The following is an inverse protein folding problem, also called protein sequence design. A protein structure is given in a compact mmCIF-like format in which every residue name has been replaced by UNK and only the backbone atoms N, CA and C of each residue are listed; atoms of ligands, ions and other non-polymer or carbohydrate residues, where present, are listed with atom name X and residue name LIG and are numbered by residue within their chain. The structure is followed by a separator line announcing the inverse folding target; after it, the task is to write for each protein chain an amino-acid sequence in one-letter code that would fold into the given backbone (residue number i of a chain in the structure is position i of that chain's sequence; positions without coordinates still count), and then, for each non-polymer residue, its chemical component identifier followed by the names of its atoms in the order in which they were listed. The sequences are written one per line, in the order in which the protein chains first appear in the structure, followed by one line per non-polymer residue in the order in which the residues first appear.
data_IF_217780041125
#
_entry.id   IF_217780041125
#
_cell.length_a   1.000
_cell.length_b   1.000
_cell.length_c   1.000
_cell.angle_alpha   90.00
_cell.angle_beta   90.00
_cell.angle_gamma   90.00
#
_symmetry.space_group_name_H-M   'P 1'
#
loop_
_entity.id
_entity.type
_entity.pdbx_description
1 polymer ?
#
# COMPACT_ATOMS: atom_id res chain seq x y z
N UNK A 1 -60.54 12.15 -11.09
CA UNK A 1 -59.89 13.31 -12.04
C UNK A 1 -58.85 13.78 -11.61
N UNK A 2 -57.80 13.72 -11.33
CA UNK A 2 -56.79 13.40 -12.61
C UNK A 2 -56.55 15.44 -13.64
N UNK A 3 -55.69 16.00 -13.22
CA UNK A 3 -54.40 16.58 -13.89
C UNK A 3 -53.95 16.74 -13.76
N UNK A 4 -52.64 17.28 -13.20
CA UNK A 4 -51.53 17.92 -13.70
C UNK A 4 -51.24 19.28 -14.15
N UNK A 5 -50.25 19.42 -13.28
CA UNK A 5 -49.31 21.13 -13.82
C UNK A 5 -48.54 21.74 -12.59
N UNK A 6 -47.24 21.75 -12.28
CA UNK A 6 -46.23 21.83 -13.32
C UNK A 6 -44.78 22.12 -12.10
N UNK A 7 -43.53 21.83 -12.51
CA UNK A 7 -42.44 21.81 -11.66
C UNK A 7 -42.12 23.56 -11.96
N UNK A 8 -40.61 23.67 -11.14
CA UNK A 8 -39.97 24.22 -11.31
C UNK A 8 -38.80 24.94 -10.27
N UNK A 9 -37.44 23.88 -10.24
CA UNK A 9 -36.32 24.57 -9.73
C UNK A 9 -35.86 25.09 -8.18
N UNK A 10 -35.36 24.70 -7.27
CA UNK A 10 -33.66 24.84 -7.26
C UNK A 10 -33.08 24.03 -6.13
N UNK A 11 -32.60 23.28 -6.25
CA UNK A 11 -30.79 23.51 -6.68
C UNK A 11 -30.03 21.79 -6.37
N UNK A 12 -29.02 21.79 -6.89
CA UNK A 12 -28.39 20.67 -7.48
C UNK A 12 -27.52 20.80 -5.73
N UNK A 13 -27.26 19.69 -4.45
CA UNK A 13 -26.59 19.33 -3.97
C UNK A 13 -26.03 17.72 -3.75
N UNK A 14 -25.01 17.99 -4.96
CA UNK A 14 -23.31 16.84 -4.46
C UNK A 14 -23.74 15.56 -4.40
N UNK A 15 -23.18 15.02 -5.29
CA UNK A 15 -22.40 13.86 -5.57
C UNK A 15 -21.38 14.09 -6.01
N UNK A 16 -20.64 13.60 -4.15
CA UNK A 16 -19.75 13.51 -3.82
C UNK A 16 -19.56 11.64 -4.04
N UNK A 17 -18.34 11.14 -3.93
CA UNK A 17 -18.56 10.05 -3.86
C UNK A 17 -18.55 8.99 -2.47
N UNK A 18 -19.93 8.83 -1.90
CA UNK A 18 -19.91 9.03 -0.40
C UNK A 18 -19.21 7.44 -0.07
N UNK A 19 -17.92 7.81 0.33
CA UNK A 19 -16.84 7.00 0.71
C UNK A 19 -17.57 5.88 1.86
N UNK A 20 -18.14 4.56 1.41
CA UNK A 20 -18.75 3.74 1.91
C UNK A 20 -18.22 3.65 3.93
N UNK A 21 -19.18 3.20 4.45
CA UNK A 21 -18.90 2.91 5.90
C UNK A 21 -17.47 1.93 6.21
N UNK A 22 -17.58 1.01 5.12
CA UNK A 22 -16.67 -0.16 5.14
C UNK A 22 -15.33 0.42 4.90
N UNK A 23 -15.14 1.26 4.12
CA UNK A 23 -13.53 1.84 3.22
C UNK A 23 -13.18 3.26 4.32
N UNK A 24 -14.41 3.77 5.11
CA UNK A 24 -14.22 4.94 6.25
C UNK A 24 -13.31 4.21 7.51
N UNK A 25 -13.96 2.73 7.82
CA UNK A 25 -13.21 2.05 8.76
C UNK A 25 -12.43 1.80 8.48
N UNK A 26 -11.29 1.36 7.18
CA UNK A 26 -10.77 0.67 6.61
C UNK A 26 -9.25 1.51 6.80
N UNK A 27 -9.70 2.77 6.06
CA UNK A 27 -8.59 3.63 5.79
C UNK A 27 -7.97 4.15 7.61
N UNK A 28 -9.06 4.44 8.11
CA UNK A 28 -9.03 5.35 9.51
C UNK A 28 -8.16 4.31 10.22
N UNK A 29 -8.60 2.69 10.53
CA UNK A 29 -7.82 2.11 10.59
C UNK A 29 -6.19 1.58 10.43
N UNK A 30 -6.09 1.69 9.29
CA UNK A 30 -4.83 1.91 8.19
C UNK A 30 -4.00 2.95 8.72
N UNK A 31 -4.72 4.18 8.76
CA UNK A 31 -4.13 4.84 9.17
C UNK A 31 -3.42 5.78 10.23
N UNK A 32 -4.19 5.11 11.18
CA UNK A 32 -3.57 4.66 12.71
C UNK A 32 -2.77 3.70 12.96
N UNK A 33 -2.45 2.43 12.14
CA UNK A 33 -1.27 1.88 11.75
C UNK A 33 -0.12 1.83 11.44
N UNK A 34 -0.18 2.95 10.71
CA UNK A 34 0.63 3.96 9.43
C UNK A 34 1.35 4.44 10.62
N UNK A 35 0.81 5.59 10.82
CA UNK A 35 0.98 6.80 11.82
C UNK A 35 1.55 6.36 12.82
N UNK A 36 1.52 5.32 13.40
CA UNK A 36 2.42 4.67 14.68
C UNK A 36 1.03 4.68 15.93
N UNK A 37 -0.14 5.54 15.84
CA UNK A 37 -1.19 5.50 16.71
C UNK A 37 -1.31 4.24 17.25
N UNK A 38 -1.17 2.94 16.67
CA UNK A 38 -1.55 1.79 16.88
C UNK A 38 0.06 1.02 16.09
N UNK A 39 0.42 0.48 17.17
CA UNK A 39 1.49 0.54 17.51
C UNK A 39 1.61 -1.55 17.70
N UNK A 40 2.59 -2.22 16.63
CA UNK A 40 3.15 -3.08 16.29
C UNK A 40 2.62 -4.15 17.43
N UNK A 41 1.79 -4.88 17.46
CA UNK A 41 1.38 -5.74 18.58
C UNK A 41 0.10 -5.06 19.54
N UNK A 42 -0.38 -4.01 19.16
CA UNK A 42 -1.39 -3.47 19.57
C UNK A 42 -2.41 -4.23 19.37
N UNK A 43 -3.85 -4.44 20.39
CA UNK A 43 -5.03 -4.67 20.02
C UNK A 43 -5.62 -3.57 19.09
N UNK A 44 -6.28 -4.14 18.33
CA UNK A 44 -7.44 -3.41 17.35
C UNK A 44 -8.68 -3.58 18.43
N UNK A 45 -9.43 -2.58 18.52
CA UNK A 45 -10.46 -2.36 19.28
C UNK A 45 -12.11 -3.40 19.29
N UNK A 46 -12.73 -4.42 19.68
CA UNK A 46 -13.11 -5.47 19.60
C UNK A 46 -14.22 -4.85 18.85
N UNK A 47 -14.99 -5.98 17.62
CA UNK A 47 -15.61 -5.84 16.88
C UNK A 47 -17.16 -4.70 17.38
N UNK A 48 -17.39 -5.08 18.64
CA UNK A 48 -18.75 -4.03 19.31
C UNK A 48 -18.27 -2.90 19.50
N UNK A 49 -17.13 -2.14 20.28
CA UNK A 49 -16.62 -1.35 20.10
C UNK A 49 -16.52 -0.69 18.54
N UNK A 50 -15.92 -0.96 18.14
CA UNK A 50 -16.27 -0.54 16.48
C UNK A 50 -17.32 -0.50 15.99
N UNK A 51 -18.47 -1.39 15.66
CA UNK A 51 -19.93 -1.16 15.81
C UNK A 51 -20.86 0.39 16.47
N UNK A 52 -20.41 0.35 17.66
CA UNK A 52 -20.82 1.78 18.46
C UNK A 52 -19.70 2.79 17.81
N UNK A 53 -18.53 2.76 18.16
CA UNK A 53 -17.46 4.13 17.53
C UNK A 53 -18.22 4.53 16.19
N UNK A 54 -18.25 3.57 15.28
CA UNK A 54 -18.99 3.76 13.49
C UNK A 54 -20.08 3.66 13.43
N UNK A 55 -21.20 3.46 14.18
CA UNK A 55 -22.62 3.46 14.04
C UNK A 55 -22.98 2.53 12.58
N UNK A 56 -22.27 1.92 12.52
CA UNK A 56 -22.40 0.50 11.27
C UNK A 56 -22.57 -0.81 11.73
N UNK A 57 -23.35 -1.46 10.66
CA UNK A 57 -23.53 -3.09 11.52
C UNK A 57 -21.92 -4.05 11.49
N UNK A 58 -21.94 -4.72 12.03
CA UNK A 58 -21.27 -6.04 12.51
C UNK A 58 -20.35 -6.47 11.15
N UNK A 59 -21.03 -6.79 10.10
CA UNK A 59 -20.81 -7.33 8.79
C UNK A 59 -19.69 -6.36 8.67
N UNK A 60 -20.42 -5.10 8.34
CA UNK A 60 -19.27 -3.63 7.94
C UNK A 60 -18.12 -4.11 8.32
N UNK A 61 -17.94 -3.98 9.68
CA UNK A 61 -16.57 -4.21 10.45
C UNK A 61 -15.67 -5.25 10.37
N UNK A 62 -16.36 -6.34 10.26
CA UNK A 62 -16.11 -7.65 9.84
C UNK A 62 -15.20 -7.39 8.89
N UNK A 63 -16.06 -7.26 7.24
CA UNK A 63 -15.21 -6.98 6.20
C UNK A 63 -14.47 -6.16 6.30
N UNK A 64 -14.29 -5.29 6.75
CA UNK A 64 -13.00 -3.81 6.90
C UNK A 64 -11.93 -4.70 7.44
N UNK A 65 -11.99 -5.57 8.50
CA UNK A 65 -10.94 -6.40 9.67
C UNK A 65 -10.62 -7.29 8.56
N UNK A 66 -11.32 -7.90 7.93
CA UNK A 66 -11.00 -8.92 7.12
C UNK A 66 -10.37 -8.19 5.80
N UNK A 67 -10.52 -7.29 5.51
CA UNK A 67 -9.41 -6.73 4.58
C UNK A 67 -8.04 -6.34 4.86
N UNK A 68 -8.09 -5.72 5.98
CA UNK A 68 -7.05 -5.55 6.84
C UNK A 68 -5.93 -6.15 7.23
N UNK A 69 -6.83 -7.62 7.71
CA UNK A 69 -5.85 -9.41 8.23
C UNK A 69 -5.66 -9.73 6.30
N UNK A 70 -6.04 -9.57 5.38
CA UNK A 70 -5.68 -10.04 3.81
C UNK A 70 -4.78 -8.84 3.46
N UNK A 71 -4.35 -7.82 4.00
CA UNK A 71 -3.67 -6.45 3.77
C UNK A 71 -2.41 -7.23 4.56
N UNK A 72 -2.07 -8.14 5.66
CA UNK A 72 -1.28 -8.20 6.70
C UNK A 72 -1.11 -7.59 7.37
N UNK A 73 -1.85 -6.42 7.65
CA UNK A 73 -1.48 -5.33 8.54
C UNK A 73 -2.15 -5.85 9.71
N UNK A 74 -3.16 -6.45 10.00
CA UNK A 74 -3.52 -7.04 11.25
C UNK A 74 -3.51 -8.86 11.23
N UNK A 75 -3.82 -9.07 12.48
CA UNK A 75 -3.42 -10.47 12.55
C UNK A 75 -5.06 -11.02 13.56
N UNK A 76 -5.62 -11.73 12.98
CA UNK A 76 -6.96 -12.08 13.92
C UNK A 76 -6.22 -13.58 14.92
N UNK A 77 -6.55 -13.93 16.45
CA UNK A 77 -6.00 -14.57 16.76
C UNK A 77 -7.59 -15.33 17.36
N UNK A 78 -7.46 -16.50 17.68
CA UNK A 78 -9.08 -16.99 17.76
C UNK A 78 -9.06 -16.93 19.32
N UNK A 79 -10.18 -15.78 19.81
CA UNK A 79 -10.43 -16.04 21.15
C UNK A 79 -9.80 -14.83 21.86
N UNK A 80 -8.52 -14.66 21.17
CA UNK A 80 -7.81 -12.97 21.70
C UNK A 80 -8.34 -11.89 20.72
N UNK A 81 -9.17 -11.57 19.94
CA UNK A 81 -9.04 -9.98 18.81
C UNK A 81 -8.31 -10.60 18.12
N UNK A 82 -8.04 -8.94 17.08
CA UNK A 82 -7.23 -8.90 16.70
C UNK A 82 -6.53 -7.91 16.64
N UNK A 83 -4.64 -8.32 16.42
CA UNK A 83 -3.46 -7.28 16.59
C UNK A 83 -3.19 -7.08 15.70
N UNK A 84 -2.46 -5.29 15.60
CA UNK A 84 -1.80 -4.96 14.57
C UNK A 84 -0.31 -5.99 14.16
N UNK A 85 -0.47 -6.53 13.40
CA UNK A 85 1.29 -7.45 12.52
C UNK A 85 1.97 -6.70 13.41
N UNK A 86 2.69 -7.51 13.73
CA UNK A 86 4.44 -7.25 14.29
C UNK A 86 5.16 -7.51 12.74
N UNK A 87 5.69 -6.41 12.09
CA UNK A 87 6.52 -6.64 10.90
C UNK A 87 7.71 -7.84 11.28
N UNK A 88 7.60 -8.75 10.55
CA UNK A 88 8.74 -9.90 11.22
C UNK A 88 9.98 -9.53 10.51
N UNK A 89 10.49 -8.59 11.35
CA UNK A 89 12.12 -8.44 10.70
C UNK A 89 12.27 -8.55 9.30
N UNK A 90 11.40 -8.14 8.30
CA UNK A 90 11.89 -7.69 7.43
C UNK A 90 12.21 -6.27 7.58
N UNK A 91 13.78 -5.64 7.48
CA UNK A 91 14.20 -4.70 7.21
C UNK A 91 13.17 -3.18 6.39
N UNK A 92 12.79 -2.61 7.02
CA UNK A 92 11.53 -1.84 6.60
C UNK A 92 11.10 -1.92 5.42
N UNK A 93 10.19 -2.41 4.80
CA UNK A 93 9.47 -2.93 3.89
C UNK A 93 9.56 -1.30 2.90
N UNK A 94 10.60 -1.28 2.09
CA UNK A 94 10.88 -0.37 1.19
C UNK A 94 9.93 -0.70 -0.22
N UNK A 95 8.75 -0.29 -0.05
CA UNK A 95 8.51 -0.69 -2.01
C UNK A 95 9.35 -0.48 -2.30
N UNK A 96 9.89 -1.13 -3.20
CA UNK A 96 10.65 -1.17 -4.28
C UNK A 96 9.49 -0.98 -5.12
N UNK A 97 9.58 0.52 -6.08
CA UNK A 97 8.97 1.14 -6.74
C UNK A 97 9.43 1.14 -8.32
N UNK A 98 8.75 1.22 -9.14
CA UNK A 98 8.75 1.42 -10.39
C UNK A 98 9.52 2.28 -10.80
N UNK A 99 11.18 2.70 -11.09
CA UNK A 99 11.73 3.93 -10.97
C UNK A 99 10.94 4.37 -12.39
N UNK A 100 10.70 3.94 -13.55
CA UNK A 100 9.76 4.86 -14.43
C UNK A 100 8.61 4.91 -14.17
N UNK A 101 7.49 4.57 -13.18
CA UNK A 101 6.19 4.78 -12.78
C UNK A 101 6.53 5.96 -11.50
N UNK A 102 7.60 5.80 -11.12
CA UNK A 102 8.17 7.19 -10.09
C UNK A 102 8.23 8.44 -10.86
N UNK A 103 8.66 8.66 -12.20
CA UNK A 103 9.23 9.52 -13.11
C UNK A 103 7.86 9.86 -13.77
N UNK A 104 7.51 9.37 -14.07
CA UNK A 104 5.86 9.27 -14.56
C UNK A 104 4.82 10.28 -13.46
N UNK A 105 4.72 9.31 -12.64
CA UNK A 105 3.70 10.22 -11.50
C UNK A 105 4.23 11.62 -11.20
N UNK A 106 5.98 12.04 -11.42
CA UNK A 106 5.94 13.19 -11.25
C UNK A 106 5.71 14.47 -12.71
N UNK A 107 5.15 13.59 -13.59
CA UNK A 107 4.63 14.64 -14.53
C UNK A 107 5.93 14.66 -15.66
N UNK A 108 7.35 13.94 -15.30
CA UNK A 108 8.50 14.32 -16.30
C UNK A 108 8.59 12.70 -17.42
N UNK A 109 9.31 12.89 -18.37
CA UNK A 109 9.23 11.83 -19.42
C UNK A 109 10.41 10.89 -18.66
N UNK A 110 10.58 9.65 -18.64
CA UNK A 110 11.32 8.90 -18.42
C UNK A 110 12.41 8.86 -19.44
N UNK A 111 13.42 8.51 -19.24
CA UNK A 111 14.36 8.20 -19.97
C UNK A 111 15.64 7.20 -18.84
N UNK A 112 15.87 5.91 -19.87
CA UNK A 112 16.68 4.97 -19.35
C UNK A 112 17.80 4.79 -20.22
N UNK A 113 19.77 4.78 -19.96
CA UNK A 113 20.28 4.63 -20.42
C UNK A 113 21.57 3.75 -19.29
N UNK A 114 22.25 2.50 -20.29
CA UNK A 114 23.13 1.66 -19.68
C UNK A 114 24.34 2.02 -20.24
N UNK A 115 24.98 2.29 -19.06
CA UNK A 115 26.40 3.10 -19.38
C UNK A 115 27.80 2.40 -19.18
N UNK A 116 27.27 1.18 -18.48
CA UNK A 116 28.30 -0.36 -18.39
C UNK A 116 28.13 -1.32 -18.16
N UNK A 117 27.91 -2.28 -19.10
CA UNK A 117 27.73 -3.68 -19.04
C UNK A 117 29.01 -4.65 -19.08
N UNK A 118 29.30 -5.41 -17.88
CA UNK A 118 30.31 -6.42 -18.20
C UNK A 118 29.63 -7.56 -17.13
N UNK A 119 30.04 -8.64 -18.06
CA UNK A 119 29.94 -10.25 -17.60
C UNK A 119 31.51 -10.22 -16.41
N UNK A 120 31.69 -10.80 -15.35
CA UNK A 120 32.53 -11.35 -14.61
C UNK A 120 32.24 -12.09 -13.53
N UNK A 121 33.49 -12.96 -13.08
CA UNK A 121 33.32 -14.16 -11.74
C UNK A 121 32.82 -13.17 -11.09
N UNK A 122 31.72 -13.96 -10.28
CA UNK A 122 31.14 -13.75 -9.18
C UNK A 122 32.08 -13.56 -8.02
N UNK A 123 32.37 -12.77 -7.09
CA UNK A 123 32.67 -12.41 -5.93
C UNK A 123 31.91 -13.20 -4.99
N UNK A 124 33.05 -13.48 -3.77
CA UNK A 124 32.41 -14.26 -2.09
C UNK A 124 31.23 -13.43 -2.05
N UNK A 125 30.76 -11.75 -1.98
CA UNK A 125 29.30 -11.42 -1.32
C UNK A 125 28.67 -11.97 -2.51
N UNK A 126 28.85 -12.01 -4.05
CA UNK A 126 27.84 -12.06 -5.19
C UNK A 126 27.26 -13.62 -4.45
N UNK A 127 28.47 -14.76 -4.50
CA UNK A 127 28.00 -15.75 -4.55
C UNK A 127 27.13 -16.06 -3.12
N UNK A 128 27.56 -15.40 -1.72
CA UNK A 128 26.23 -15.60 -0.62
C UNK A 128 25.07 -14.77 -1.14
N UNK A 129 24.91 -13.40 -1.51
CA UNK A 129 23.78 -12.68 -1.97
C UNK A 129 22.81 -13.38 -2.90
N UNK A 130 23.51 -13.88 -4.18
CA UNK A 130 22.76 -14.46 -5.17
C UNK A 130 22.56 -15.99 -4.90
N UNK A 131 22.90 -17.04 -4.53
CA UNK A 131 23.20 -18.54 -4.23
C UNK A 131 23.84 -18.71 -5.07
N UNK A 132 25.32 -18.67 -5.46
CA UNK A 132 25.39 -18.83 -7.00
C UNK A 132 27.26 -19.60 -6.55
N UNK A 133 27.11 -20.51 -7.29
CA UNK A 133 28.33 -21.86 -6.89
C UNK A 133 29.55 -21.27 -7.13
N UNK A 134 30.84 -21.77 -6.47
CA UNK A 134 32.16 -21.50 -6.81
C UNK A 134 31.83 -21.65 -8.36
N UNK A 135 32.79 -20.68 -9.21
CA UNK A 135 33.20 -20.21 -10.23
C UNK A 135 31.86 -19.82 -11.18
N UNK A 136 30.50 -19.22 -10.43
CA UNK A 136 29.41 -18.23 -11.10
C UNK A 136 30.24 -17.28 -11.71
N UNK A 137 29.08 -16.68 -12.86
CA UNK A 137 29.65 -15.47 -13.48
C UNK A 137 27.85 -14.87 -13.16
N UNK A 138 28.43 -13.11 -13.14
CA UNK A 138 27.52 -12.42 -12.68
C UNK A 138 27.46 -11.32 -13.83
N UNK A 139 26.49 -10.53 -14.39
CA UNK A 139 26.35 -10.13 -15.11
C UNK A 139 26.06 -8.70 -14.06
N UNK A 140 27.45 -7.29 -14.48
CA UNK A 140 27.27 -5.66 -13.69
C UNK A 140 26.54 -5.28 -14.53
N UNK A 141 25.43 -4.29 -14.39
CA UNK A 141 25.07 -3.70 -15.11
C UNK A 141 25.04 -2.19 -14.41
N UNK A 142 25.63 -1.02 -15.10
CA UNK A 142 25.50 0.82 -14.67
C UNK A 142 24.73 1.19 -15.06
N UNK A 143 23.55 1.64 -14.70
CA UNK A 143 22.39 2.23 -15.51
C UNK A 143 22.43 3.63 -15.07
N UNK A 144 21.78 4.35 -16.31
CA UNK A 144 21.57 5.77 -15.53
C UNK A 144 19.90 6.22 -15.73
N UNK A 145 19.40 6.70 -14.79
CA UNK A 145 17.73 6.73 -15.22
C UNK A 145 17.39 8.47 -15.14
N UNK A 146 16.72 8.73 -16.24
CA UNK A 146 16.31 10.23 -16.10
C UNK A 146 15.19 10.77 -15.75
N UNK A 147 14.79 11.65 -14.90
CA UNK A 147 13.66 12.40 -15.40
C UNK A 147 13.37 13.71 -16.17
N UNK A 148 13.06 13.60 -17.08
CA UNK A 148 13.36 14.72 -18.39
C UNK A 148 14.84 14.37 -19.01
N UNK A 149 15.37 15.77 -18.91
CA UNK A 149 16.72 15.74 -19.61
C UNK A 149 17.78 15.50 -17.86
N UNK A 150 17.24 15.19 -17.00
CA UNK A 150 18.20 15.45 -15.71
C UNK A 150 18.62 13.50 -15.00
N UNK A 151 19.12 13.65 -14.74
CA UNK A 151 19.71 12.62 -14.01
C UNK A 151 18.89 12.16 -12.72
N UNK A 152 18.10 11.28 -12.91
CA UNK A 152 16.85 10.87 -11.59
C UNK A 152 17.82 9.96 -10.67
N UNK A 153 18.69 8.97 -11.08
CA UNK A 153 19.35 8.11 -10.14
C UNK A 153 20.28 6.84 -10.90
N UNK A 154 21.34 6.55 -10.56
CA UNK A 154 22.44 5.56 -11.30
C UNK A 154 22.32 4.14 -10.50
#
# INVERSE_FOLDING_TARGET
MARERGNVSEAAEQDAPQTSLHQRILDDIRGKIVSGELAPGARIPFEHELTAAYSCSRMTVNKALSQLAKAGLIERRRRSGSFVTRPRSQAAVLEIHDIKTEVEALGLPYGFALTERRRRKATRDDRERLGLAEGGQVLELACRHMAGGRAFCL
#
